data_IF_940890884204
#
_entry.id   IF_940890884204
#
_cell.length_a   1.000
_cell.length_b   1.000
_cell.length_c   1.000
_cell.angle_alpha   90.00
_cell.angle_beta   90.00
_cell.angle_gamma   90.00
#
_symmetry.space_group_name_H-M   'P 1'
#
loop_
_entity.id
_entity.type
_entity.pdbx_description
1 polymer ?
#
# COMPACT_ATOMS: atom_id res chain seq x y z
N UNK A 1 8.02 -9.39 -7.78
CA UNK A 1 9.37 -8.82 -7.70
C UNK A 1 9.19 -7.36 -8.65
N UNK A 2 9.73 -6.20 -8.07
CA UNK A 2 8.93 -4.72 -7.99
C UNK A 2 10.60 -4.42 -8.71
N UNK A 3 10.59 -3.54 -9.84
CA UNK A 3 12.42 -2.83 -10.01
C UNK A 3 11.62 -1.60 -10.77
N UNK A 4 11.93 -0.46 -10.13
CA UNK A 4 12.05 1.03 -10.09
C UNK A 4 12.64 1.43 -10.77
N UNK A 5 13.67 2.00 -12.19
CA UNK A 5 14.61 1.64 -12.81
C UNK A 5 14.13 3.60 -13.07
N UNK A 6 15.72 4.36 -12.82
CA UNK A 6 15.74 5.72 -13.13
C UNK A 6 14.58 6.61 -13.08
N UNK A 7 13.84 6.79 -11.96
CA UNK A 7 12.40 7.74 -11.87
C UNK A 7 13.13 8.55 -11.67
N UNK A 8 12.25 9.73 -12.54
CA UNK A 8 12.29 11.16 -12.56
C UNK A 8 10.99 11.56 -12.61
N UNK A 9 10.49 12.63 -11.60
CA UNK A 9 9.27 12.84 -11.40
C UNK A 9 9.16 14.78 -10.98
N UNK A 10 8.54 15.47 -11.69
CA UNK A 10 8.59 16.92 -12.07
C UNK A 10 6.95 17.13 -11.73
N UNK A 11 6.93 18.36 -11.39
CA UNK A 11 5.48 19.09 -11.15
C UNK A 11 6.11 20.74 -11.39
N UNK A 12 5.50 20.72 -12.26
CA UNK A 12 6.28 22.35 -12.87
C UNK A 12 7.83 22.19 -13.39
N UNK A 13 8.27 23.33 -12.61
CA UNK A 13 10.30 22.94 -12.45
C UNK A 13 10.57 22.47 -11.05
N UNK A 14 9.99 21.97 -10.56
CA UNK A 14 10.08 21.67 -9.18
C UNK A 14 10.20 19.87 -9.74
N UNK A 15 11.29 19.21 -9.47
CA UNK A 15 12.22 18.21 -9.30
C UNK A 15 12.22 17.54 -8.39
N UNK A 16 10.93 16.45 -8.39
CA UNK A 16 10.75 15.50 -6.64
C UNK A 16 11.42 14.56 -6.73
N UNK A 17 11.40 13.92 -7.47
CA UNK A 17 12.32 12.69 -7.89
C UNK A 17 13.35 12.48 -8.79
N UNK A 18 14.68 12.12 -8.48
CA UNK A 18 15.94 12.41 -8.84
C UNK A 18 16.61 11.25 -9.35
N UNK A 19 16.51 10.43 -10.55
CA UNK A 19 16.98 9.03 -10.80
C UNK A 19 16.92 7.91 -9.71
N UNK A 20 15.83 7.69 -9.38
CA UNK A 20 15.34 6.45 -8.54
C UNK A 20 15.52 5.42 -8.80
N UNK A 21 16.29 4.55 -8.19
CA UNK A 21 16.56 2.66 -8.85
C UNK A 21 16.11 2.44 -7.23
N UNK A 22 15.16 1.48 -7.41
CA UNK A 22 14.22 0.53 -6.13
C UNK A 22 14.48 -0.91 -6.57
N UNK A 23 14.65 -1.85 -6.03
CA UNK A 23 14.36 -3.07 -6.05
C UNK A 23 13.19 -3.71 -4.87
N UNK A 24 12.03 -4.31 -4.80
CA UNK A 24 11.72 -5.02 -4.17
C UNK A 24 11.16 -6.79 -4.25
N UNK A 25 11.79 -7.73 -3.56
CA UNK A 25 11.29 -8.90 -3.78
C UNK A 25 10.33 -9.07 -3.45
N UNK A 26 9.56 -10.19 -3.69
CA UNK A 26 8.25 -11.06 -2.93
C UNK A 26 8.40 -11.38 -1.73
N UNK A 27 7.31 -11.04 -0.89
CA UNK A 27 7.21 -11.13 0.42
C UNK A 27 8.75 -10.99 1.13
N UNK A 28 9.05 -9.18 1.10
CA UNK A 28 9.81 -8.40 1.93
C UNK A 28 8.61 -7.13 2.11
N UNK A 29 9.26 -6.82 3.95
CA UNK A 29 8.70 -5.57 4.20
C UNK A 29 9.30 -4.31 3.62
N UNK A 30 9.28 -3.70 2.90
CA UNK A 30 10.00 -2.80 2.69
C UNK A 30 9.60 -1.34 3.67
N UNK A 31 10.24 -0.31 4.43
CA UNK A 31 10.42 0.90 4.97
C UNK A 31 10.70 1.90 4.27
N UNK A 32 9.97 2.97 3.78
CA UNK A 32 10.26 3.94 3.05
C UNK A 32 10.59 5.32 3.91
N UNK A 33 11.54 5.89 4.40
CA UNK A 33 11.90 6.85 5.46
C UNK A 33 12.49 7.86 4.97
N UNK A 34 12.16 9.19 6.06
CA UNK A 34 12.90 10.55 5.02
C UNK A 34 11.92 11.85 5.71
N UNK A 35 12.63 12.37 5.57
CA UNK A 35 11.95 14.31 6.06
C UNK A 35 10.81 14.19 5.22
N UNK A 36 9.89 15.22 5.40
CA UNK A 36 8.92 15.64 4.50
C UNK A 36 9.29 16.40 3.64
N UNK A 37 8.16 16.12 2.84
CA UNK A 37 8.92 16.93 1.12
C UNK A 37 9.94 15.66 0.16
N UNK A 38 10.50 14.94 0.84
CA UNK A 38 11.90 14.14 0.31
C UNK A 38 11.34 13.24 -0.77
N UNK A 39 9.87 13.39 -1.12
CA UNK A 39 9.50 12.35 -2.42
C UNK A 39 8.57 10.78 -2.20
N UNK A 40 8.63 10.61 -1.01
CA UNK A 40 8.29 9.27 -0.28
C UNK A 40 6.76 8.58 -0.87
N UNK A 41 5.77 9.67 -0.32
CA UNK A 41 4.19 9.35 -1.26
C UNK A 41 4.01 9.37 -2.74
N UNK A 42 5.11 10.45 -3.28
CA UNK A 42 5.15 10.61 -5.19
C UNK A 42 6.09 9.09 -5.64
N UNK A 43 6.83 8.29 -4.88
CA UNK A 43 7.53 7.55 -5.34
C UNK A 43 6.59 6.13 -4.99
N UNK A 44 5.63 6.34 -4.03
CA UNK A 44 4.69 5.24 -3.49
C UNK A 44 3.41 5.85 -4.81
N UNK A 45 3.03 6.45 -4.79
CA UNK A 45 2.04 6.82 -5.92
C UNK A 45 3.17 6.24 -7.49
N UNK A 46 4.02 6.49 -7.99
CA UNK A 46 4.54 5.82 -9.23
C UNK A 46 4.45 4.47 -9.37
N UNK A 47 5.14 4.01 -8.22
CA UNK A 47 4.96 2.20 -7.79
C UNK A 47 3.81 1.80 -7.80
N UNK A 48 2.65 2.61 -7.07
CA UNK A 48 1.39 2.40 -7.33
C UNK A 48 0.33 2.41 -8.59
N UNK A 49 1.19 3.30 -9.32
CA UNK A 49 0.07 3.71 -10.89
C UNK A 49 -0.51 4.08 -10.87
N UNK A 50 -0.85 5.25 -9.58
CA UNK A 50 -1.22 6.31 -9.42
C UNK A 50 -1.04 7.76 -9.86
N UNK A 51 0.42 7.85 -10.24
CA UNK A 51 0.87 8.87 -10.68
C UNK A 51 1.98 8.14 -12.03
N UNK A 52 2.49 8.70 -12.96
CA UNK A 52 3.05 8.19 -13.96
C UNK A 52 4.69 9.20 -14.10
N UNK A 53 6.12 8.62 -14.25
CA UNK A 53 7.14 9.41 -14.03
C UNK A 53 6.99 9.80 -15.43
N UNK A 54 8.11 11.47 -15.59
CA UNK A 54 8.36 11.77 -16.61
C UNK A 54 9.36 11.30 -16.84
N UNK A 55 10.18 10.21 -16.32
CA UNK A 55 11.39 9.18 -17.07
C UNK A 55 11.25 8.49 -16.17
N UNK A 56 12.06 7.70 -16.46
CA UNK A 56 12.34 5.45 -16.34
C UNK A 56 10.97 4.98 -16.38
N UNK A 57 11.10 3.61 -15.60
CA UNK A 57 10.07 2.38 -15.81
C UNK A 57 9.85 2.03 -14.33
N UNK A 58 8.66 1.18 -14.21
CA UNK A 58 8.45 0.58 -13.46
C UNK A 58 7.91 -0.91 -13.89
N UNK A 59 8.24 -2.08 -13.56
CA UNK A 59 8.20 -3.41 -14.04
C UNK A 59 7.72 -3.84 -12.62
N UNK A 60 7.16 -5.15 -12.62
CA UNK A 60 5.82 -6.09 -12.12
C UNK A 60 6.53 -7.18 -12.66
N UNK A 61 7.42 -8.39 -12.10
CA UNK A 61 7.59 -9.85 -12.48
C UNK A 61 7.96 -9.21 -14.16
N UNK A 62 8.76 -8.14 -14.75
CA UNK A 62 9.18 -8.16 -15.94
C UNK A 62 8.16 -7.34 -16.84
N UNK A 63 6.97 -7.18 -16.64
CA UNK A 63 6.22 -6.55 -17.06
C UNK A 63 6.35 -4.79 -16.84
N UNK A 64 6.55 -3.79 -17.96
CA UNK A 64 6.47 -2.33 -18.01
C UNK A 64 5.17 -1.93 -18.12
N UNK A 65 4.74 -1.54 -16.48
CA UNK A 65 3.37 -1.09 -16.55
C UNK A 65 3.16 0.68 -17.00
N UNK A 66 4.62 0.88 -17.02
CA UNK A 66 4.52 2.55 -17.83
C UNK A 66 4.29 2.45 -19.10
N UNK A 67 4.44 1.56 -19.64
CA UNK A 67 4.02 1.54 -21.44
C UNK A 67 2.36 0.73 -20.99
N UNK A 68 1.73 0.39 -20.29
CA UNK A 68 0.25 0.18 -20.13
C UNK A 68 -0.45 1.67 -20.50
N UNK A 69 -1.50 1.08 -21.92
CA UNK A 69 -2.74 2.13 -21.73
C UNK A 69 -3.72 2.00 -19.91
N UNK A 70 -4.45 3.81 -20.44
CA UNK A 70 -4.90 3.86 -19.28
C UNK A 70 -6.14 2.72 -18.76
N UNK A 71 -6.85 2.13 -19.37
CA UNK A 71 -7.59 1.46 -19.02
C UNK A 71 -6.79 0.03 -18.65
N UNK A 72 -5.54 -0.64 -19.42
CA UNK A 72 -5.02 -1.61 -18.57
C UNK A 72 -3.91 -1.32 -17.32
N UNK A 73 -3.75 -0.17 -17.45
CA UNK A 73 -3.36 -0.06 -16.11
C UNK A 73 -4.58 0.10 -15.22
N UNK A 74 -5.24 0.54 -15.44
CA UNK A 74 -6.25 0.35 -14.09
C UNK A 74 -6.66 -1.43 -13.66
N UNK A 75 -7.07 -1.94 -14.75
CA UNK A 75 -6.98 -3.48 -14.70
C UNK A 75 -6.01 -3.79 -13.73
N UNK A 76 -4.74 -3.42 -14.19
CA UNK A 76 -3.47 -4.04 -13.67
C UNK A 76 -3.14 -3.92 -12.01
N UNK A 77 -3.56 -2.53 -11.76
CA UNK A 77 -3.76 -1.52 -10.32
C UNK A 77 -4.96 -2.99 -9.83
N UNK A 78 -5.42 -2.59 -10.22
CA UNK A 78 -6.72 -3.74 -9.29
C UNK A 78 -6.46 -4.90 -9.12
N UNK A 79 -5.79 -5.50 -9.90
CA UNK A 79 -5.35 -7.52 -9.40
C UNK A 79 -4.07 -7.06 -8.64
N UNK A 80 -3.34 -6.38 -8.59
CA UNK A 80 -1.76 -6.61 -8.76
C UNK A 80 -1.35 -5.61 -7.59
N UNK A 81 -2.08 -4.86 -7.05
CA UNK A 81 -1.80 -3.71 -6.11
C UNK A 81 -3.07 -3.14 -4.66
N UNK A 82 -2.42 -3.30 -3.49
CA UNK A 82 -3.49 -2.79 -2.71
C UNK A 82 -2.91 -1.43 -2.10
N UNK A 83 -3.86 -0.79 -1.50
CA UNK A 83 -3.36 0.47 -0.84
C UNK A 83 -4.02 0.36 0.33
N UNK A 84 -3.51 1.36 1.60
CA UNK A 84 -3.62 1.35 2.65
C UNK A 84 -2.99 2.93 2.59
N UNK A 85 -4.16 3.82 3.14
CA UNK A 85 -3.86 5.35 3.55
C UNK A 85 -3.93 5.50 5.09
N UNK A 86 -3.65 6.82 5.37
CA UNK A 86 -3.15 7.50 7.05
C UNK A 86 -4.64 7.67 7.35
N UNK A 87 -5.88 8.14 6.64
CA UNK A 87 -7.28 8.37 6.82
C UNK A 87 -8.31 7.01 6.21
N UNK A 88 -7.36 6.15 6.24
CA UNK A 88 -8.83 4.80 5.58
C UNK A 88 -9.07 4.97 4.31
N UNK A 89 -9.83 5.90 4.03
CA UNK A 89 -10.45 6.22 2.80
C UNK A 89 -11.64 5.31 2.63
N UNK A 90 -12.53 4.40 3.86
CA UNK A 90 -13.76 3.64 3.81
C UNK A 90 -14.71 4.72 2.79
N UNK A 91 -15.80 4.53 2.17
CA UNK A 91 -17.03 4.47 1.66
C UNK A 91 -17.85 4.78 2.92
N UNK A 92 -18.00 5.66 3.14
CA UNK A 92 -19.25 6.28 4.31
C UNK A 92 -20.83 5.40 3.89
N UNK A 93 -21.27 5.03 3.02
CA UNK A 93 -22.66 4.83 2.31
C UNK A 93 -22.49 3.12 2.49
N UNK A 94 -21.44 2.76 2.01
CA UNK A 94 -20.91 0.79 2.48
C UNK A 94 -20.72 0.17 4.11
N UNK A 95 -21.40 -0.57 4.11
CA UNK A 95 -20.59 -1.50 5.14
C UNK A 95 -19.34 -1.74 5.27
N UNK A 96 -18.97 -2.50 6.51
CA UNK A 96 -17.46 -2.73 6.62
C UNK A 96 -17.16 -3.74 5.48
N UNK A 97 -18.28 -5.06 4.93
CA UNK A 97 -18.66 -6.46 4.22
C UNK A 97 -18.01 -5.83 2.71
N UNK A 98 -19.09 -4.52 2.51
CA UNK A 98 -19.06 -4.12 1.39
C UNK A 98 -17.84 -2.99 0.92
N UNK A 99 -17.43 -2.41 1.76
CA UNK A 99 -16.19 -2.03 1.59
C UNK A 99 -14.81 -2.96 1.08
N UNK A 100 -14.59 -3.68 1.90
CA UNK A 100 -13.42 -4.77 1.92
C UNK A 100 -14.17 -5.59 0.18
N UNK A 101 -15.15 -6.02 0.16
CA UNK A 101 -15.79 -6.43 -1.42
C UNK A 101 -15.39 -5.99 -2.55
N UNK A 102 -15.40 -4.52 -2.71
CA UNK A 102 -15.49 -3.35 -3.53
C UNK A 102 -14.52 -3.58 -4.65
N UNK A 103 -13.43 -3.74 -4.47
CA UNK A 103 -11.93 -3.72 -5.18
C UNK A 103 -12.44 -5.59 -6.37
N UNK A 104 -12.71 -6.33 -5.48
CA UNK A 104 -13.28 -7.76 -6.25
C UNK A 104 -14.73 -7.81 -7.18
N UNK A 105 -15.33 -7.12 -6.60
CA UNK A 105 -16.77 -6.42 -7.59
C UNK A 105 -16.15 -5.98 -9.14
N UNK A 106 -15.43 -4.69 -8.82
CA UNK A 106 -15.23 -3.60 -9.83
C UNK A 106 -13.86 -4.92 -10.72
N UNK A 107 -13.36 -5.55 -9.89
CA UNK A 107 -12.32 -6.81 -10.66
C UNK A 107 -13.38 -7.68 -11.67
N UNK A 108 -14.92 -7.57 -11.50
CA UNK A 108 -15.68 -8.19 -12.33
C UNK A 108 -15.68 -9.80 -11.60
N UNK A 109 -15.29 -10.20 -10.15
CA UNK A 109 -15.67 -11.32 -9.41
C UNK A 109 -16.77 -11.10 -9.27
N UNK A 110 -17.90 -12.27 -9.07
CA UNK A 110 -19.18 -12.73 -8.53
C UNK A 110 -19.07 -12.31 -7.26
N UNK A 111 -20.98 -11.50 -7.06
CA UNK A 111 -20.80 -10.91 -6.09
C UNK A 111 -20.42 -11.70 -4.33
N UNK A 112 -21.10 -12.78 -4.80
CA UNK A 112 -21.16 -14.05 -3.70
C UNK A 112 -20.08 -14.58 -3.72
N UNK A 113 -18.74 -14.36 -4.45
CA UNK A 113 -17.02 -14.83 -4.30
C UNK A 113 -16.51 -13.49 -3.47
N UNK A 114 -17.00 -12.78 -3.93
CA UNK A 114 -16.50 -11.01 -3.29
C UNK A 114 -16.93 -11.04 -1.97
N UNK A 115 -17.88 -11.44 -1.87
CA UNK A 115 -18.32 -11.02 -0.23
C UNK A 115 -17.78 -12.52 0.56
N UNK A 116 -17.82 -13.74 0.40
CA UNK A 116 -17.07 -14.60 0.96
C UNK A 116 -15.50 -14.60 1.19
N UNK A 117 -14.89 -13.98 0.08
CA UNK A 117 -13.23 -13.32 0.15
C UNK A 117 -13.23 -12.21 1.44
N UNK A 118 -14.19 -11.45 0.97
CA UNK A 118 -14.27 -9.79 2.06
C UNK A 118 -14.35 -10.75 3.55
N UNK A 119 -15.28 -11.39 3.85
CA UNK A 119 -15.67 -11.66 5.06
C UNK A 119 -14.56 -12.95 5.48
N UNK A 120 -14.07 -13.90 4.92
CA UNK A 120 -12.61 -14.33 5.54
C UNK A 120 -11.90 -13.19 5.65
N UNK A 121 -11.42 -12.42 5.22
CA UNK A 121 -10.42 -11.20 5.36
C UNK A 121 -10.78 -11.04 7.21
N UNK A 122 -11.81 -10.44 6.80
CA UNK A 122 -12.35 -9.70 7.87
C UNK A 122 -12.65 -10.62 9.52
N UNK A 123 -13.04 -11.79 8.71
CA UNK A 123 -12.82 -12.87 10.33
C UNK A 123 -11.30 -13.29 10.77
N UNK A 124 -11.01 -13.06 9.83
CA UNK A 124 -8.77 -12.87 10.15
C UNK A 124 -8.18 -11.77 10.77
N UNK A 125 -8.99 -10.59 10.24
CA UNK A 125 -8.77 -9.45 11.24
C UNK A 125 -9.53 -9.70 12.52
N UNK A 126 -10.33 -10.02 13.27
CA UNK A 126 -10.88 -10.32 14.26
C UNK A 126 -12.27 -9.41 14.49
N UNK A 127 -13.13 -9.24 12.77
CA UNK A 127 -13.88 -7.99 12.97
C UNK A 127 -15.03 -8.86 12.61
N UNK A 128 -15.19 -10.10 12.55
CA UNK A 128 -16.86 -10.91 12.24
C UNK A 128 -17.90 -9.98 12.90
N UNK A 129 -17.97 -9.93 13.89
CA UNK A 129 -19.21 -8.79 14.36
C UNK A 129 -19.25 -7.51 13.70
N UNK A 130 -18.49 -7.28 13.05
CA UNK A 130 -18.66 -5.84 12.67
C UNK A 130 -18.90 -5.48 10.79
N UNK A 131 -19.30 -6.58 10.61
CA UNK A 131 -19.65 -6.91 8.63
C UNK A 131 -20.27 -5.84 8.41
N UNK A 132 -21.75 -5.72 9.08
CA UNK A 132 -22.77 -4.82 8.72
C UNK A 132 -22.45 -3.77 9.07
N UNK A 133 -21.53 -3.57 10.12
CA UNK A 133 -21.38 -2.26 10.66
C UNK A 133 -20.67 -0.99 9.19
N UNK A 134 -20.90 0.28 9.70
CA UNK A 134 -20.40 1.34 8.56
C UNK A 134 -19.11 2.08 8.94
N UNK A 135 -18.45 2.27 8.41
CA UNK A 135 -17.11 3.02 8.95
C UNK A 135 -17.61 4.59 10.48
N UNK A 136 -18.56 4.75 10.53
CA UNK A 136 -18.89 5.94 11.47
C UNK A 136 -19.21 4.87 12.61
N UNK A 137 -19.42 3.55 12.92
CA UNK A 137 -19.45 2.78 13.94
C UNK A 137 -18.35 2.32 14.59
N UNK A 138 -17.26 2.29 13.76
CA UNK A 138 -15.41 1.40 14.01
C UNK A 138 -15.08 2.30 14.73
N UNK A 139 -14.09 1.91 15.43
CA UNK A 139 -12.79 2.46 15.87
C UNK A 139 -12.25 3.10 15.37
N UNK A 140 -10.76 4.16 15.19
CA UNK A 140 -9.86 3.86 14.22
C UNK A 140 -8.95 2.88 13.91
N UNK A 141 -8.60 1.80 14.93
CA UNK A 141 -8.12 0.60 14.00
C UNK A 141 -9.03 -0.33 13.69
N UNK A 142 -10.16 -0.22 14.21
CA UNK A 142 -10.84 -1.45 13.14
C UNK A 142 -11.18 -0.46 11.62
N UNK A 143 -11.30 0.49 11.52
CA UNK A 143 -11.10 1.15 9.98
C UNK A 143 -9.92 0.48 9.46
N UNK A 144 -8.76 0.89 10.40
CA UNK A 144 -7.88 0.60 10.11
C UNK A 144 -7.42 -0.61 9.21
N UNK A 145 -7.99 -1.78 10.32
CA UNK A 145 -8.25 -3.08 9.95
C UNK A 145 -9.14 -3.72 8.43
N UNK A 146 -10.09 -2.80 8.16
CA UNK A 146 -10.79 -2.66 7.21
C UNK A 146 -10.34 -2.24 5.84
N UNK A 147 -9.18 -1.16 6.03
CA UNK A 147 -8.83 -0.73 4.88
C UNK A 147 -7.10 -1.62 4.44
N UNK A 148 -6.77 -2.71 5.36
CA UNK A 148 -5.88 -3.43 5.09
C UNK A 148 -6.75 -4.70 4.53
N UNK A 149 -7.71 -5.26 5.07
CA UNK A 149 -8.42 -6.13 4.51
C UNK A 149 -8.76 -5.89 3.29
N UNK A 150 -9.33 -5.28 2.65
CA UNK A 150 -9.59 -4.15 1.16
C UNK A 150 -8.61 -4.12 0.60
N UNK A 151 -7.22 -4.18 0.88
CA UNK A 151 -6.39 -3.95 0.28
C UNK A 151 -6.11 -5.53 -0.45
N UNK A 152 -6.00 -6.27 0.43
CA UNK A 152 -5.79 -7.75 0.04
C UNK A 152 -6.78 -8.40 -0.75
N UNK A 153 -8.17 -7.77 -0.62
CA UNK A 153 -9.38 -8.99 -1.50
C UNK A 153 -8.92 -9.65 -2.80
N UNK A 154 -8.28 -8.43 -3.37
CA UNK A 154 -7.99 -9.41 -4.79
C UNK A 154 -6.57 -10.20 -4.79
N UNK A 155 -5.56 -10.54 -3.60
CA UNK A 155 -4.43 -11.18 -3.45
C UNK A 155 -3.69 -10.41 -4.02
N UNK A 156 -3.07 -9.21 -3.88
CA UNK A 156 -2.24 -8.12 -4.82
C UNK A 156 -1.04 -8.83 -4.89
N UNK A 157 0.28 -8.76 -5.69
CA UNK A 157 1.18 -8.91 -5.55
C UNK A 157 2.02 -8.05 -4.42
N UNK A 158 1.29 -6.70 -4.20
CA UNK A 158 2.22 -5.73 -3.43
C UNK A 158 0.89 -5.07 -2.41
N UNK A 159 1.36 -4.57 -1.37
CA UNK A 159 0.30 -3.78 -0.67
C UNK A 159 1.37 -2.61 -0.31
N UNK A 160 0.59 -1.48 -0.78
CA UNK A 160 2.02 -0.08 -0.44
C UNK A 160 0.72 0.90 0.72
N UNK A 161 1.44 1.17 1.55
CA UNK A 161 1.07 1.41 2.38
C UNK A 161 1.73 3.24 2.85
N UNK A 162 0.62 4.28 3.13
CA UNK A 162 1.21 5.58 2.81
C UNK A 162 0.73 6.18 4.48
N UNK A 163 1.86 5.88 5.52
CA UNK A 163 1.85 6.36 7.03
C UNK A 163 0.44 5.63 7.43
N UNK A 164 0.38 4.63 7.23
CA UNK A 164 -0.65 3.75 8.41
C UNK A 164 -1.03 3.66 8.97
N UNK A 165 -0.57 3.95 9.74
CA UNK A 165 -0.26 4.28 11.73
C UNK A 165 -0.55 4.97 12.02
N UNK A 166 -0.05 6.47 11.15
CA UNK A 166 -0.21 8.36 11.65
C UNK A 166 -1.39 8.79 12.29
N UNK A 167 -2.77 7.90 12.47
CA UNK A 167 -3.37 8.54 12.90
C UNK A 167 -4.00 7.38 13.94
N UNK A 168 -3.34 6.46 14.35
CA UNK A 168 -4.08 5.73 15.62
C UNK A 168 -3.10 5.80 16.73
N UNK A 169 -3.50 5.27 18.16
CA UNK A 169 -2.97 5.48 19.33
C UNK A 169 -1.76 4.50 19.30
N UNK A 170 -1.18 4.68 20.81
CA UNK A 170 0.02 3.69 20.67
C UNK A 170 -0.69 1.87 20.48
N UNK A 171 -1.59 1.89 20.99
CA UNK A 171 -2.08 0.30 21.07
C UNK A 171 -2.47 -0.69 19.95
N UNK A 172 -3.50 0.62 19.08
CA UNK A 172 -3.95 0.70 17.67
C UNK A 172 -2.40 0.29 16.81
N UNK A 173 -1.79 0.93 17.08
CA UNK A 173 -0.66 1.44 16.02
C UNK A 173 0.34 -0.15 16.20
N UNK A 174 0.80 -0.78 17.36
CA UNK A 174 1.46 -1.48 17.74
C UNK A 174 0.67 -3.01 16.77
N UNK A 175 -0.60 -3.26 17.63
CA UNK A 175 -1.45 -4.65 16.31
C UNK A 175 -1.26 -4.01 14.83
N UNK A 176 -1.83 -3.04 14.05
CA UNK A 176 -1.27 -2.78 12.69
C UNK A 176 -0.15 -3.04 12.45
N UNK A 177 1.14 -2.97 13.35
CA UNK A 177 2.44 -3.41 12.99
C UNK A 177 2.90 -4.61 12.83
N UNK A 178 2.20 -5.27 13.96
CA UNK A 178 2.15 -6.64 13.98
C UNK A 178 1.43 -7.46 12.93
N UNK A 179 0.29 -7.04 12.20
CA UNK A 179 -0.82 -7.24 11.56
C UNK A 179 0.13 -7.50 10.33
N UNK A 180 1.10 -6.72 9.99
CA UNK A 180 1.68 -6.62 8.68
C UNK A 180 2.52 -7.76 8.50
N UNK A 181 3.79 -7.67 9.55
CA UNK A 181 4.11 -9.07 9.81
C UNK A 181 3.49 -10.31 9.44
N UNK A 182 2.53 -10.18 10.57
CA UNK A 182 1.75 -11.81 10.44
C UNK A 182 1.10 -12.19 8.81
N UNK A 183 1.16 -11.38 8.48
CA UNK A 183 0.85 -11.25 6.98
C UNK A 183 1.59 -11.57 5.54
N UNK A 184 2.85 -10.82 5.68
CA UNK A 184 4.00 -11.12 5.72
C UNK A 184 4.45 -12.62 5.35
N UNK A 185 4.41 -13.19 7.06
CA UNK A 185 4.99 -14.73 7.07
C UNK A 185 3.75 -15.30 7.12
N UNK A 186 2.79 -15.40 6.83
CA UNK A 186 1.45 -16.49 6.55
C UNK A 186 1.32 -16.40 4.98
N UNK A 187 1.24 -15.65 4.27
CA UNK A 187 1.01 -15.17 3.30
C UNK A 187 2.05 -14.77 1.98
N UNK A 188 3.02 -14.53 2.34
CA UNK A 188 4.00 -14.10 1.44
C UNK A 188 3.48 -12.85 0.99
N UNK A 189 3.03 -11.99 2.06
CA UNK A 189 2.61 -10.75 1.02
C UNK A 189 4.14 -9.78 0.74
N UNK A 190 4.15 -8.95 0.12
CA UNK A 190 4.90 -8.17 -0.18
C UNK A 190 4.04 -6.66 0.50
N UNK A 191 5.14 -5.95 1.17
CA UNK A 191 4.77 -4.19 1.98
C UNK A 191 5.55 -3.54 1.18
N UNK A 192 5.46 -2.03 0.67
CA UNK A 192 6.09 -1.21 0.82
C UNK A 192 5.16 -0.05 1.93
N UNK A 193 6.13 0.66 2.56
CA UNK A 193 5.29 1.46 3.91
C UNK A 193 6.00 2.96 4.08
N UNK A 194 5.60 3.99 3.38
CA UNK A 194 6.08 5.16 3.81
C UNK A 194 5.33 5.23 5.28
N UNK A 195 6.69 5.41 6.66
CA UNK A 195 6.39 5.67 7.60
C UNK A 195 7.31 7.10 8.01
N UNK A 196 7.13 8.13 9.01
CA UNK A 196 7.99 8.48 9.97
C UNK A 196 8.11 7.72 11.24
N UNK A 197 7.56 6.70 11.57
CA UNK A 197 7.60 5.47 12.45
C UNK A 197 9.13 4.74 12.41
N UNK A 198 9.85 5.03 13.79
CA UNK A 198 11.09 3.96 13.83
C UNK A 198 11.43 2.67 13.89
N UNK A 199 9.99 2.70 14.87
CA UNK A 199 9.93 1.48 15.06
C UNK A 199 9.54 0.27 14.00
N UNK A 200 8.40 0.90 13.76
CA UNK A 200 7.90 0.21 12.43
C UNK A 200 9.27 -0.48 11.34
N UNK A 201 9.91 1.10 10.57
CA UNK A 201 11.04 0.93 9.84
C UNK A 201 12.46 0.20 10.81
N UNK A 202 12.63 0.30 12.14
CA UNK A 202 12.72 -0.94 12.77
C UNK A 202 13.06 -2.71 12.45
N UNK A 203 11.61 -2.83 12.28
CA UNK A 203 11.40 -4.34 12.07
C UNK A 203 11.07 -4.46 10.68
N UNK A 204 10.92 -3.49 9.48
CA UNK A 204 10.95 -4.09 8.47
C UNK A 204 12.16 -5.02 7.58
N UNK A 205 12.20 -5.66 6.85
CA UNK A 205 13.42 -6.96 6.34
C UNK A 205 14.65 -5.44 5.43
N UNK A 206 13.83 -4.40 4.68
CA UNK A 206 14.50 -3.26 4.82
C UNK A 206 14.02 -2.13 4.62
N UNK A 207 14.90 -1.44 4.92
CA UNK A 207 14.84 0.56 5.40
C UNK A 207 15.48 1.07 4.04
N UNK A 208 14.53 1.92 2.99
CA UNK A 208 15.16 2.76 2.29
C UNK A 208 14.86 4.36 2.76
N UNK A 209 16.52 4.69 2.64
CA UNK A 209 16.34 6.14 3.44
C UNK A 209 15.86 6.86 1.81
N UNK A 210 15.13 8.14 2.33
CA UNK A 210 15.11 9.12 1.09
C UNK A 210 15.31 10.36 1.63
N UNK A 211 15.53 11.26 0.62
CA UNK A 211 16.22 12.66 1.03
C UNK A 211 16.56 13.54 -0.68
N UNK A 212 15.76 14.76 -0.22
CA UNK A 212 15.96 15.29 -1.89
C UNK A 212 15.38 14.62 -3.00
N UNK A 213 14.18 13.83 -3.15
CA UNK A 213 14.05 13.09 -4.05
C UNK A 213 15.16 12.34 -4.56
N UNK A 214 15.72 11.47 -3.74
CA UNK A 214 17.32 10.22 -4.16
C UNK A 214 16.94 9.07 -2.84
N UNK A 215 17.07 8.15 -3.09
CA UNK A 215 17.64 6.89 -2.05
C UNK A 215 18.95 7.19 -1.74
N UNK A 216 19.08 7.30 -0.52
CA UNK A 216 20.43 7.49 -0.03
C UNK A 216 20.53 5.79 0.91
N UNK A 217 22.42 5.52 1.09
CA UNK A 217 22.72 5.02 2.16
C UNK A 217 22.86 5.77 3.02
N UNK A 218 22.29 4.87 4.54
CA UNK A 218 22.82 5.61 5.50
C UNK A 218 23.96 6.21 6.16
N UNK A 219 24.78 7.53 6.07
CA UNK A 219 25.58 7.89 6.44
C UNK A 219 26.76 8.15 5.40
N UNK A 220 26.07 8.56 4.12
CA UNK A 220 25.93 9.42 3.30
C UNK A 220 25.51 10.61 3.39
N UNK A 221 26.24 12.16 3.45
CA UNK A 221 25.47 12.94 3.67
C UNK A 221 24.86 13.92 1.83
#
# INVERSE_FOLDING_TARGET
MIEVKNIVKRYGTLEVLRHVDVRIEQGEVVSIVGRSGAGKTTLLQIIGTLDRPDEGMVCYDGVDVTTLSTSRLAQFRNRHIGFVFQFHQLLPEFTTLENVALPALIGGTARSEAMRRAQELLDYMGLKERLDHKPSELSGGERQRVAVARALVNKPTVVLADEPSGSLDTANKQELHRLFFDLRDEFKQTFVIVTHDEQLAAQADRTLHMNDGRIVTPGQP
#
